data_IF_839102088671
#
_entry.id   IF_839102088671
#
_cell.length_a   1.000
_cell.length_b   1.000
_cell.length_c   1.000
_cell.angle_alpha   90.00
_cell.angle_beta   90.00
_cell.angle_gamma   90.00
#
_symmetry.space_group_name_H-M   'P 1'
#
loop_
_entity.id
_entity.type
_entity.pdbx_description
1 polymer ?
#
# COMPACT_ATOMS: atom_id res chain seq x y z
N UNK A 1 1.37 6.36 -32.98
CA UNK A 1 0.17 5.93 -34.10
C UNK A 1 -0.10 7.91 -34.45
N UNK A 2 -0.49 7.88 -35.44
CA UNK A 2 -0.71 8.66 -36.45
C UNK A 2 -1.54 9.89 -35.30
N UNK A 3 -1.72 11.49 -35.91
CA UNK A 3 -2.01 12.62 -36.70
C UNK A 3 -2.33 13.69 -35.78
N UNK A 4 -1.56 15.13 -36.08
CA UNK A 4 -2.53 15.87 -35.80
C UNK A 4 -1.75 17.55 -36.10
N UNK A 5 -1.95 17.68 -37.40
CA UNK A 5 -1.52 19.06 -38.01
C UNK A 5 -2.11 19.91 -37.31
N UNK A 6 -0.97 21.23 -37.36
CA UNK A 6 -1.63 22.59 -37.77
C UNK A 6 -1.11 23.52 -38.88
N UNK A 7 -2.25 23.61 -39.86
CA UNK A 7 -1.11 24.69 -40.50
C UNK A 7 -1.48 25.95 -40.25
N UNK A 8 0.04 26.25 -40.76
CA UNK A 8 0.08 28.05 -40.78
C UNK A 8 0.34 28.23 -42.25
N UNK A 9 -0.72 28.42 -42.89
CA UNK A 9 -0.89 29.79 -44.44
C UNK A 9 -0.70 30.71 -43.99
N UNK A 10 0.78 30.61 -45.34
CA UNK A 10 1.09 32.38 -45.39
C UNK A 10 0.55 32.64 -46.69
N UNK A 11 0.25 33.71 -47.14
CA UNK A 11 -0.03 33.94 -48.68
C UNK A 11 1.00 35.23 -49.01
N UNK A 12 1.40 34.88 -50.04
CA UNK A 12 2.67 36.25 -50.26
C UNK A 12 1.38 36.92 -51.44
N UNK A 13 2.33 38.42 -51.60
CA UNK A 13 1.36 39.10 -52.58
C UNK A 13 1.81 39.22 -53.60
N UNK A 14 0.94 39.62 -54.99
CA UNK A 14 1.64 39.98 -56.00
C UNK A 14 0.71 41.55 -56.47
N UNK A 15 1.87 42.29 -56.51
CA UNK A 15 1.85 43.57 -57.34
C UNK A 15 3.17 43.76 -57.98
N UNK A 16 3.45 44.02 -59.25
CA UNK A 16 4.70 43.91 -60.23
C UNK A 16 5.01 45.81 -59.64
N UNK A 17 6.25 46.04 -59.64
CA UNK A 17 6.95 46.72 -60.58
C UNK A 17 8.61 47.38 -59.82
N UNK A 18 10.24 46.35 -60.40
CA UNK A 18 10.52 46.45 -60.09
C UNK A 18 11.77 47.12 -58.48
N UNK A 19 12.57 45.79 -58.24
CA UNK A 19 13.81 46.23 -57.47
C UNK A 19 13.95 45.01 -56.67
N UNK A 20 15.77 44.41 -56.48
CA UNK A 20 16.17 43.44 -55.90
C UNK A 20 15.44 42.75 -54.81
N UNK A 21 15.25 41.22 -55.15
CA UNK A 21 14.89 40.21 -54.01
C UNK A 21 15.79 40.22 -53.00
N UNK A 22 15.51 40.71 -51.52
CA UNK A 22 15.99 39.86 -50.31
C UNK A 22 15.04 39.14 -49.99
N UNK A 23 15.13 37.93 -49.54
CA UNK A 23 14.28 36.86 -48.76
C UNK A 23 15.08 37.32 -47.37
N UNK A 24 14.23 38.30 -46.73
CA UNK A 24 13.70 37.92 -45.03
C UNK A 24 12.95 36.68 -44.51
N UNK A 25 13.73 36.70 -43.64
CA UNK A 25 13.09 34.87 -43.31
C UNK A 25 12.33 35.91 -42.01
N UNK A 26 11.06 35.31 -41.72
CA UNK A 26 10.31 35.71 -40.34
C UNK A 26 11.05 35.01 -39.41
N UNK A 27 10.84 36.17 -38.69
CA UNK A 27 11.71 35.91 -37.27
C UNK A 27 10.29 34.66 -36.59
N UNK A 28 11.08 33.93 -36.20
CA UNK A 28 9.87 32.33 -35.14
C UNK A 28 10.09 33.03 -33.84
N UNK A 29 8.79 33.40 -33.41
CA UNK A 29 8.92 33.85 -32.15
C UNK A 29 8.45 32.75 -31.34
N UNK A 30 9.41 32.08 -30.36
CA UNK A 30 9.29 30.97 -29.97
C UNK A 30 8.20 31.14 -28.54
N UNK A 31 7.49 30.08 -28.42
CA UNK A 31 6.44 30.41 -27.51
C UNK A 31 6.86 30.18 -26.10
N UNK A 32 6.39 31.32 -25.16
CA UNK A 32 6.82 31.43 -24.13
C UNK A 32 7.17 30.35 -23.20
N UNK A 33 8.29 30.05 -22.33
CA UNK A 33 8.82 28.58 -21.55
C UNK A 33 6.92 28.29 -20.69
N UNK A 34 6.41 27.62 -21.01
CA UNK A 34 5.37 26.97 -20.27
C UNK A 34 5.94 26.58 -18.61
N UNK A 35 5.73 28.11 -17.88
CA UNK A 35 5.67 27.83 -16.00
C UNK A 35 4.79 26.79 -15.70
N UNK A 36 5.50 25.36 -15.22
CA UNK A 36 5.15 24.91 -14.84
C UNK A 36 4.93 25.17 -13.11
N UNK A 37 3.57 25.89 -13.25
CA UNK A 37 2.57 26.10 -12.08
C UNK A 37 2.02 24.80 -11.41
N UNK A 38 2.96 23.93 -11.36
CA UNK A 38 2.42 22.61 -10.38
C UNK A 38 2.72 23.23 -9.00
N UNK A 39 1.35 23.56 -8.44
CA UNK A 39 1.25 23.85 -6.54
C UNK A 39 2.07 22.17 -5.94
N UNK A 40 3.03 21.84 -6.25
CA UNK A 40 3.21 20.94 -5.45
C UNK A 40 4.10 21.84 -4.12
N UNK A 41 3.44 22.24 -3.42
CA UNK A 41 3.32 22.73 -1.92
C UNK A 41 3.47 21.72 -0.94
N UNK A 42 4.12 20.85 -1.41
CA UNK A 42 4.93 19.76 -0.38
C UNK A 42 6.24 19.75 0.21
N UNK A 43 6.96 20.33 1.10
CA UNK A 43 8.42 19.99 1.29
C UNK A 43 8.96 18.85 0.60
N UNK A 44 9.67 18.50 -0.22
CA UNK A 44 10.02 17.30 -0.72
C UNK A 44 10.55 16.34 0.65
N UNK A 45 10.44 15.38 0.52
CA UNK A 45 9.81 13.86 1.11
C UNK A 45 11.60 13.53 0.98
N UNK A 46 12.26 13.11 2.40
CA UNK A 46 12.97 12.46 2.34
C UNK A 46 13.14 11.02 1.65
N UNK A 47 11.83 10.23 1.51
CA UNK A 47 12.28 9.24 0.97
C UNK A 47 12.29 9.20 -0.58
N UNK A 48 12.35 10.54 -1.07
CA UNK A 48 12.62 10.72 -2.46
C UNK A 48 14.16 10.76 -2.72
N UNK A 49 14.78 9.73 -1.90
CA UNK A 49 16.09 9.56 -2.06
C UNK A 49 16.39 8.18 -2.72
N UNK A 50 17.24 7.96 -4.05
CA UNK A 50 17.26 7.21 -4.96
C UNK A 50 18.24 5.94 -4.41
N UNK A 51 19.26 6.27 -3.31
CA UNK A 51 19.48 5.72 -2.09
C UNK A 51 19.97 5.57 -0.89
N UNK A 52 18.94 5.11 -0.38
CA UNK A 52 19.19 4.75 1.22
C UNK A 52 20.15 4.63 1.83
N UNK A 53 20.64 4.87 2.97
CA UNK A 53 21.96 4.84 3.79
C UNK A 53 21.77 3.28 4.59
N UNK A 54 22.86 2.41 5.09
CA UNK A 54 22.73 1.32 5.21
C UNK A 54 21.53 1.04 6.61
N UNK A 55 20.75 0.01 6.60
CA UNK A 55 20.31 -0.81 7.66
C UNK A 55 20.69 -0.40 9.19
N UNK A 56 19.59 0.26 10.04
CA UNK A 56 19.79 1.08 11.50
C UNK A 56 18.85 -0.28 12.11
N UNK A 57 19.76 -1.20 12.67
CA UNK A 57 19.32 -1.91 13.48
C UNK A 57 19.31 -2.03 15.07
N UNK A 58 18.28 -1.93 15.83
CA UNK A 58 17.65 -2.02 17.17
C UNK A 58 17.25 -2.84 17.79
N UNK A 59 17.78 -3.24 18.52
CA UNK A 59 17.93 -4.45 19.55
C UNK A 59 17.15 -4.46 20.84
N UNK A 60 18.21 -3.04 21.58
CA UNK A 60 17.77 -3.00 22.53
C UNK A 60 16.74 -1.34 23.11
N UNK A 61 16.49 -0.84 24.36
CA UNK A 61 15.85 0.07 24.11
C UNK A 61 17.01 1.05 24.59
N UNK A 62 18.14 0.86 25.42
CA UNK A 62 19.24 2.17 24.88
C UNK A 62 19.73 1.82 23.90
N UNK A 63 20.11 1.52 22.49
CA UNK A 63 20.24 1.79 21.70
C UNK A 63 19.26 2.84 20.69
N UNK A 64 18.04 2.86 21.03
CA UNK A 64 16.75 4.30 20.40
C UNK A 64 17.24 4.91 21.34
N UNK A 65 17.63 5.04 22.83
CA UNK A 65 17.82 6.25 23.46
C UNK A 65 18.71 6.86 22.36
N UNK A 66 20.03 6.14 22.35
CA UNK A 66 21.72 6.77 21.84
C UNK A 66 20.89 6.87 20.12
N UNK A 67 20.40 6.52 19.52
CA UNK A 67 20.14 6.97 17.92
C UNK A 67 19.78 8.44 17.71
N UNK A 68 19.01 8.72 18.71
CA UNK A 68 18.25 10.08 18.63
C UNK A 68 18.16 10.50 17.26
N UNK A 69 17.01 9.64 16.52
CA UNK A 69 16.42 9.79 15.32
C UNK A 69 15.88 10.74 15.05
N UNK A 70 15.78 11.52 13.55
CA UNK A 70 14.98 13.18 13.46
C UNK A 70 13.37 12.30 13.08
N UNK A 71 12.92 13.16 12.42
CA UNK A 71 11.76 13.21 11.91
C UNK A 71 11.41 12.15 10.79
N UNK A 72 12.61 12.32 9.66
CA UNK A 72 12.26 11.27 8.12
C UNK A 72 13.25 10.49 8.55
N UNK A 73 13.80 9.17 8.02
CA UNK A 73 14.37 8.44 8.04
C UNK A 73 14.62 7.54 7.04
N UNK A 74 14.88 7.69 5.45
CA UNK A 74 14.94 7.19 4.79
C UNK A 74 15.49 5.57 4.35
N UNK A 75 16.48 5.12 5.53
CA UNK A 75 16.69 3.47 5.66
C UNK A 75 15.93 3.08 5.93
N UNK A 76 15.80 1.68 5.94
CA UNK A 76 15.75 0.82 6.74
C UNK A 76 16.01 0.88 8.33
N UNK A 77 15.21 0.62 9.33
CA UNK A 77 14.74 0.93 10.71
C UNK A 77 14.30 -0.73 10.52
N UNK A 78 15.25 -1.95 11.47
CA UNK A 78 14.67 -3.29 11.62
C UNK A 78 15.02 -3.23 13.77
N UNK A 79 13.81 -3.37 14.18
CA UNK A 79 13.55 -3.76 15.52
C UNK A 79 13.37 -4.94 15.87
N UNK A 80 14.31 -5.21 16.59
CA UNK A 80 14.10 -6.96 16.89
C UNK A 80 15.01 -7.24 18.66
N UNK A 81 15.11 -8.16 19.03
CA UNK A 81 15.54 -8.83 20.00
C UNK A 81 14.58 -7.93 21.24
N UNK A 82 15.61 -7.62 22.32
CA UNK A 82 14.73 -7.57 23.11
C UNK A 82 14.23 -6.12 23.50
N UNK A 83 13.64 -5.47 22.74
CA UNK A 83 13.61 -4.14 22.51
C UNK A 83 11.71 -4.13 23.22
N UNK A 84 11.67 -3.02 24.53
CA UNK A 84 10.25 -3.46 25.33
C UNK A 84 9.47 -1.88 24.74
N UNK A 85 10.64 -0.88 24.66
CA UNK A 85 10.03 0.39 24.25
C UNK A 85 10.29 1.10 23.41
N UNK A 86 9.51 1.76 22.69
CA UNK A 86 9.43 2.83 21.25
C UNK A 86 9.60 3.89 21.83
N UNK A 87 9.08 4.73 22.97
CA UNK A 87 8.78 5.85 22.85
C UNK A 87 10.31 7.12 22.41
N UNK A 88 10.62 6.66 22.88
CA UNK A 88 12.02 7.08 22.38
C UNK A 88 12.52 7.50 20.15
N UNK A 89 11.39 6.79 19.97
CA UNK A 89 11.03 6.90 18.93
C UNK A 89 9.56 8.07 17.74
N UNK A 90 9.16 8.75 19.21
CA UNK A 90 8.36 9.50 18.73
C UNK A 90 8.21 10.64 18.03
N UNK A 91 9.53 11.18 17.65
CA UNK A 91 10.06 11.86 16.50
C UNK A 91 9.79 11.51 15.00
N UNK A 92 9.30 10.06 14.92
CA UNK A 92 9.35 9.66 13.16
C UNK A 92 8.46 9.97 12.62
N UNK A 93 8.20 10.85 12.02
CA UNK A 93 6.94 11.29 11.16
C UNK A 93 7.06 10.14 9.54
N UNK A 94 8.03 10.30 8.81
CA UNK A 94 8.14 9.40 7.54
C UNK A 94 9.66 8.35 7.99
N UNK A 95 9.61 7.62 7.19
CA UNK A 95 10.35 6.33 7.27
C UNK A 95 9.94 5.58 6.14
N UNK A 96 11.20 4.50 5.45
CA UNK A 96 11.37 4.23 4.16
C UNK A 96 11.09 2.94 4.32
N UNK A 97 11.86 2.62 5.16
CA UNK A 97 11.29 0.67 5.52
C UNK A 97 11.35 0.89 6.95
N UNK A 98 10.11 -0.06 7.72
CA UNK A 98 9.91 -0.18 9.00
C UNK A 98 9.58 -1.85 9.23
N UNK A 99 10.75 -2.32 9.88
CA UNK A 99 10.68 -3.67 9.98
C UNK A 99 11.05 -4.09 11.49
N UNK A 100 9.92 -4.17 11.85
CA UNK A 100 9.26 -4.94 13.40
C UNK A 100 9.49 -6.32 13.31
N UNK A 101 10.07 -7.10 13.82
CA UNK A 101 10.52 -8.46 13.59
C UNK A 101 11.01 -9.41 14.99
N UNK A 102 10.42 -10.55 15.74
CA UNK A 102 11.24 -11.49 16.54
C UNK A 102 11.52 -10.70 17.99
N UNK A 103 10.44 -9.97 17.93
CA UNK A 103 10.38 -9.00 19.65
C UNK A 103 10.21 -9.65 20.28
N UNK A 104 10.18 -10.43 21.14
CA UNK A 104 9.20 -11.09 21.52
C UNK A 104 8.41 -10.42 23.19
N UNK A 105 9.46 -9.46 23.34
CA UNK A 105 8.92 -8.93 24.68
C UNK A 105 8.48 -7.52 24.75
N UNK A 106 8.29 -7.25 23.21
CA UNK A 106 7.62 -5.89 22.90
C UNK A 106 6.15 -6.13 22.75
N UNK A 107 5.29 -5.66 23.54
CA UNK A 107 3.98 -5.62 23.89
C UNK A 107 3.13 -4.77 23.35
N UNK A 108 3.91 -3.78 22.58
CA UNK A 108 2.82 -2.04 22.28
C UNK A 108 4.18 -1.70 21.14
N UNK A 109 3.45 -0.81 19.98
CA UNK A 109 4.35 -0.14 19.63
C UNK A 109 3.79 1.45 19.79
N UNK A 110 3.43 1.64 20.72
CA UNK A 110 3.44 2.75 21.53
C UNK A 110 4.80 3.70 21.41
N UNK A 111 4.73 4.98 20.61
CA UNK A 111 6.06 5.93 20.58
C UNK A 111 5.81 5.64 18.39
N UNK A 112 5.30 4.89 17.63
CA UNK A 112 4.85 4.92 16.73
C UNK A 112 4.14 5.25 15.93
N UNK A 113 3.18 6.79 16.64
CA UNK A 113 1.37 7.05 16.12
C UNK A 113 1.65 8.10 15.71
N UNK A 114 2.95 8.75 15.71
CA UNK A 114 2.85 10.09 14.86
C UNK A 114 3.70 9.88 13.50
N UNK A 115 3.91 8.78 12.65
CA UNK A 115 3.83 8.19 11.92
C UNK A 115 2.88 8.64 10.83
N UNK A 116 3.63 9.40 9.61
CA UNK A 116 2.46 10.21 8.50
C UNK A 116 2.80 9.37 7.08
N UNK A 117 3.81 8.47 7.20
CA UNK A 117 4.75 8.12 5.65
C UNK A 117 5.36 6.46 6.05
N UNK A 118 5.34 5.89 5.58
CA UNK A 118 5.79 4.76 6.06
C UNK A 118 6.08 3.86 4.16
N UNK A 119 7.31 3.75 3.80
CA UNK A 119 7.27 2.97 1.96
C UNK A 119 6.80 1.41 2.48
N UNK A 120 7.46 0.96 3.77
CA UNK A 120 7.31 -0.58 3.47
C UNK A 120 7.19 -0.63 5.66
N UNK A 121 6.14 -1.03 5.90
CA UNK A 121 5.94 -1.63 6.84
C UNK A 121 5.58 -3.13 7.24
N UNK A 122 6.60 -3.52 7.80
CA UNK A 122 6.64 -5.06 8.39
C UNK A 122 6.91 -5.32 10.02
N UNK A 123 5.84 -5.71 10.19
CA UNK A 123 5.72 -6.81 11.50
C UNK A 123 5.44 -8.22 11.42
N UNK A 124 6.52 -8.79 12.21
CA UNK A 124 6.42 -9.82 12.25
C UNK A 124 7.26 -10.87 13.08
N UNK A 125 6.43 -11.99 13.76
CA UNK A 125 6.87 -12.95 14.91
C UNK A 125 7.10 -12.18 16.40
N UNK A 126 6.51 -11.06 16.55
CA UNK A 126 6.20 -10.16 17.45
C UNK A 126 4.92 -11.00 18.70
N UNK A 127 5.17 -12.22 18.87
CA UNK A 127 4.00 -13.07 19.83
C UNK A 127 3.93 -12.29 21.10
N UNK A 128 4.08 -11.36 21.70
CA UNK A 128 4.07 -10.42 22.57
C UNK A 128 2.97 -9.45 22.65
N UNK A 129 2.62 -9.17 21.41
CA UNK A 129 1.76 -7.83 21.43
C UNK A 129 0.39 -8.12 21.19
N UNK A 130 -0.41 -7.68 21.82
CA UNK A 130 -1.74 -8.16 21.62
C UNK A 130 -2.70 -7.40 20.81
N UNK A 131 -1.82 -5.96 20.51
CA UNK A 131 -2.86 -5.03 19.81
C UNK A 131 -1.67 -4.17 18.60
N UNK A 132 -1.80 -3.59 18.00
CA UNK A 132 -1.38 -3.17 17.26
C UNK A 132 -2.25 -1.36 17.81
N UNK A 133 -1.28 -0.29 17.13
CA UNK A 133 -1.62 1.25 18.05
C UNK A 133 -2.72 2.02 16.76
N UNK A 134 -3.30 2.60 17.40
CA UNK A 134 -4.40 3.72 16.15
C UNK A 134 -3.17 4.46 15.98
N UNK A 135 -2.79 4.27 14.37
CA UNK A 135 -1.83 4.69 13.34
C UNK A 135 -2.41 6.15 12.65
N UNK A 136 -3.03 7.11 13.86
CA UNK A 136 -3.86 8.11 13.18
C UNK A 136 -3.38 9.22 12.17
N UNK A 137 -2.17 8.95 12.15
CA UNK A 137 -1.77 10.28 10.87
C UNK A 137 -1.31 9.50 10.02
N UNK A 138 -0.74 8.10 9.85
CA UNK A 138 0.03 7.33 8.93
C UNK A 138 -1.36 7.40 7.57
N UNK A 139 -0.87 8.54 6.72
CA UNK A 139 -1.67 8.11 5.08
C UNK A 139 -1.41 8.04 4.62
N UNK A 140 0.01 7.49 4.33
CA UNK A 140 0.66 6.89 2.49
C UNK A 140 1.35 6.09 3.71
N UNK A 141 1.24 4.55 3.09
CA UNK A 141 2.06 3.34 3.09
C UNK A 141 1.81 2.69 1.78
N UNK A 142 3.31 2.55 1.57
CA UNK A 142 3.67 1.90 0.10
C UNK A 142 2.80 0.17 0.70
N UNK A 143 3.99 -0.33 1.10
CA UNK A 143 3.37 -1.94 1.74
C UNK A 143 3.11 -1.82 3.03
N UNK A 144 2.13 -2.80 3.72
CA UNK A 144 2.02 -3.58 4.91
C UNK A 144 2.21 -4.74 5.14
N UNK A 145 3.17 -5.84 5.26
CA UNK A 145 3.16 -6.99 5.78
C UNK A 145 3.12 -7.10 7.43
N UNK A 146 1.96 -7.92 7.70
CA UNK A 146 1.59 -8.38 9.40
C UNK A 146 1.50 -9.92 9.11
N UNK A 147 2.75 -10.40 9.83
CA UNK A 147 2.58 -12.01 9.02
C UNK A 147 3.12 -12.45 10.73
N UNK A 148 2.82 -13.76 11.11
CA UNK A 148 3.32 -14.68 12.15
C UNK A 148 3.49 -13.95 14.04
N UNK A 149 2.75 -13.35 13.35
CA UNK A 149 2.37 -12.25 15.22
C UNK A 149 1.36 -13.36 15.81
N UNK A 150 1.48 -13.87 16.36
CA UNK A 150 0.53 -15.39 16.97
C UNK A 150 -0.49 -15.09 18.51
N UNK A 151 0.11 -13.58 18.99
CA UNK A 151 -0.79 -13.60 19.84
C UNK A 151 -1.34 -12.10 20.04
N UNK A 152 -1.10 -11.16 18.85
CA UNK A 152 -2.16 -10.41 18.04
C UNK A 152 -3.88 -10.74 17.50
N UNK A 153 -4.33 -10.26 18.26
CA UNK A 153 -5.87 -10.10 18.18
C UNK A 153 -6.61 -8.75 17.45
N UNK A 154 -5.95 -8.26 17.56
CA UNK A 154 -6.31 -6.79 16.58
C UNK A 154 -5.06 -5.91 16.33
N UNK A 155 -5.26 -5.18 14.79
CA UNK A 155 -4.89 -4.61 13.99
C UNK A 155 -4.47 -3.28 14.23
N UNK A 156 -5.45 -2.99 15.63
CA UNK A 156 -5.61 -1.35 15.35
C UNK A 156 -6.09 -0.41 15.10
N UNK A 157 -5.45 0.67 14.30
CA UNK A 157 -6.47 1.34 13.01
C UNK A 157 -5.70 2.17 12.95
N UNK A 158 -6.20 2.59 11.38
CA UNK A 158 -5.40 3.14 10.01
C UNK A 158 -6.53 4.12 9.27
N UNK A 159 -7.29 5.44 10.44
CA UNK A 159 -8.03 6.32 9.44
C UNK A 159 -7.58 6.65 8.73
N UNK A 160 -6.85 7.02 8.44
CA UNK A 160 -5.68 8.17 7.30
C UNK A 160 -5.63 7.50 6.25
N UNK A 161 -5.64 5.83 6.37
CA UNK A 161 -4.70 4.99 5.61
C UNK A 161 -6.01 5.03 4.52
N UNK A 162 -5.88 5.35 2.97
CA UNK A 162 -7.41 5.53 2.36
C UNK A 162 -6.65 4.60 0.83
N UNK A 163 -5.73 4.85 1.33
CA UNK A 163 -4.94 3.73 -0.02
C UNK A 163 -3.15 3.51 0.22
N UNK A 164 -3.64 1.78 -0.27
CA UNK A 164 -1.34 1.45 -0.32
C UNK A 164 -1.57 0.93 -1.73
N UNK A 165 -0.06 0.32 -1.52
CA UNK A 165 0.18 -0.44 -2.58
C UNK A 165 0.05 -1.74 -2.38
N UNK A 166 0.30 -2.39 -1.18
CA UNK A 166 0.10 -3.43 -1.39
C UNK A 166 -0.42 -4.00 0.34
N UNK A 167 -1.28 -5.10 0.77
CA UNK A 167 -1.41 -5.24 1.69
C UNK A 167 -1.50 -7.21 2.07
N UNK A 168 -0.19 -7.39 3.00
CA UNK A 168 -0.64 -8.55 3.27
C UNK A 168 -0.58 -9.54 5.13
N UNK A 169 -1.40 -10.35 4.83
CA UNK A 169 -1.79 -10.32 6.60
C UNK A 169 -1.62 -12.07 6.89
N UNK A 170 -0.87 -12.51 7.18
CA UNK A 170 -1.14 -14.17 7.22
C UNK A 170 -0.74 -14.62 8.85
N UNK A 171 -0.91 -16.00 8.78
CA UNK A 171 -0.52 -16.87 10.08
C UNK A 171 -0.04 -16.12 11.31
N UNK A 172 -1.74 -15.04 11.53
CA UNK A 172 -1.40 -14.29 12.88
C UNK A 172 -2.75 -14.78 13.37
N UNK A 173 -2.51 -16.32 14.22
CA UNK A 173 -3.22 -17.28 14.67
C UNK A 173 -4.39 -16.70 15.43
N UNK A 174 -4.46 -15.87 16.39
CA UNK A 174 -5.30 -15.14 17.13
C UNK A 174 -5.99 -13.76 17.21
N UNK A 175 -5.96 -13.50 15.59
CA UNK A 175 -6.10 -12.02 14.64
C UNK A 175 -7.78 -12.64 14.38
N UNK A 176 -8.89 -11.74 15.09
CA UNK A 176 -10.61 -11.91 14.73
C UNK A 176 -11.22 -11.61 13.57
N UNK A 177 -10.71 -10.29 13.10
CA UNK A 177 -10.73 -9.79 11.82
C UNK A 177 -10.02 -8.99 11.29
N UNK A 178 -10.34 -8.12 10.43
CA UNK A 178 -8.95 -6.93 9.80
C UNK A 178 -9.86 -6.16 10.13
N UNK A 179 -10.72 -5.65 11.11
CA UNK A 179 -10.70 -4.21 11.72
C UNK A 179 -9.63 -3.62 11.99
N UNK A 180 -9.88 -2.10 11.59
CA UNK A 180 -8.56 -0.98 11.71
C UNK A 180 -8.07 -0.50 10.33
N UNK A 181 -8.98 -1.30 9.27
CA UNK A 181 -8.59 -1.13 7.74
C UNK A 181 -9.91 -0.19 7.23
N UNK A 182 -10.90 0.13 7.41
CA UNK A 182 -12.10 0.93 7.28
C UNK A 182 -11.85 2.10 6.75
N UNK A 183 -10.79 2.79 6.53
CA UNK A 183 -10.78 3.92 5.73
C UNK A 183 -10.27 3.23 4.09
N UNK A 184 -9.25 2.13 4.12
CA UNK A 184 -8.90 1.97 3.10
C UNK A 184 -9.64 1.58 2.07
N UNK A 185 -9.53 2.27 0.92
CA UNK A 185 -10.63 2.23 -0.66
C UNK A 185 -9.66 1.31 -1.74
N UNK A 186 -8.62 1.58 -1.71
CA UNK A 186 -7.71 0.61 -2.75
C UNK A 186 -6.41 0.01 -2.48
N UNK A 187 -6.26 -0.75 -3.39
CA UNK A 187 -4.72 -1.07 -2.86
C UNK A 187 -4.14 -0.65 -4.47
N UNK A 188 -3.29 -0.35 -5.01
CA UNK A 188 -2.57 -0.18 -6.78
C UNK A 188 -1.97 -1.37 -6.79
N UNK A 189 -1.69 -2.15 -6.13
CA UNK A 189 -0.94 -3.36 -6.12
C UNK A 189 -1.70 -4.72 -5.29
N UNK A 190 -1.05 -5.55 -4.63
CA UNK A 190 -1.73 -6.78 -4.36
C UNK A 190 -2.73 -6.93 -3.27
N UNK A 191 -3.28 -7.86 -2.62
CA UNK A 191 -4.39 -8.17 -1.54
C UNK A 191 -3.94 -9.67 -0.96
N UNK A 192 -3.12 -9.99 -0.37
CA UNK A 192 -2.89 -11.32 0.27
C UNK A 192 -3.03 -11.67 1.69
N UNK A 193 -4.12 -12.36 1.66
CA UNK A 193 -5.23 -12.82 3.20
C UNK A 193 -4.54 -14.47 3.40
N UNK A 194 -3.69 -15.01 3.96
CA UNK A 194 -3.70 -16.01 4.22
C UNK A 194 -3.61 -16.87 5.09
N UNK A 195 -3.45 -18.10 5.68
CA UNK A 195 -2.94 -19.11 6.75
C UNK A 195 -3.55 -18.28 7.86
N UNK A 196 -4.89 -17.73 8.06
CA UNK A 196 -5.98 -17.53 9.12
C UNK A 196 -6.15 -18.38 10.23
N UNK A 197 -6.32 -18.64 11.24
CA UNK A 197 -6.74 -20.26 11.95
C UNK A 197 -7.98 -19.52 12.58
N UNK A 198 -8.50 -18.84 13.01
CA UNK A 198 -9.95 -17.83 13.77
C UNK A 198 -10.64 -17.04 12.82
N UNK A 199 -10.37 -16.60 11.92
CA UNK A 199 -11.09 -15.72 11.12
C UNK A 199 -12.26 -16.14 9.84
N UNK A 200 -13.54 -15.78 10.59
CA UNK A 200 -14.67 -16.05 9.33
C UNK A 200 -15.23 -15.48 8.15
N UNK A 201 -14.94 -14.32 7.93
CA UNK A 201 -15.41 -13.61 7.02
C UNK A 201 -14.02 -12.14 6.59
N UNK A 202 -14.32 -11.28 5.59
CA UNK A 202 -13.36 -10.40 5.58
C UNK A 202 -13.68 -8.73 6.66
N UNK A 203 -14.42 -8.66 7.77
CA UNK A 203 -14.96 -7.75 8.51
C UNK A 203 -13.44 -6.88 8.63
N UNK A 204 -13.93 -5.18 8.60
CA UNK A 204 -13.15 -4.14 8.55
C UNK A 204 -12.49 -4.03 6.90
N UNK A 205 -12.63 -4.97 5.93
CA UNK A 205 -12.68 -4.68 4.51
C UNK A 205 -13.74 -4.29 3.24
N UNK A 206 -15.03 -3.27 4.55
CA UNK A 206 -16.21 -3.23 3.68
C UNK A 206 -15.64 -2.17 2.79
N UNK A 207 -14.73 -1.13 2.65
CA UNK A 207 -14.68 -0.28 1.69
C UNK A 207 -13.84 -0.10 0.68
N UNK A 208 -13.29 -1.55 1.03
CA UNK A 208 -11.70 -1.52 -0.27
C UNK A 208 -12.56 -1.66 -1.58
N UNK A 209 -12.84 -1.40 -2.38
CA UNK A 209 -13.24 -1.75 -3.58
C UNK A 209 -12.52 -1.72 -4.62
N UNK A 210 -11.01 -1.72 -5.01
CA UNK A 210 -10.09 -2.11 -5.86
C UNK A 210 -8.68 -2.51 -5.41
N UNK A 211 -8.74 -3.38 -6.13
CA UNK A 211 -7.02 -4.25 -6.50
C UNK A 211 -6.44 -3.87 -7.27
N UNK A 212 -5.36 -3.23 -7.36
CA UNK A 212 -4.74 -2.79 -8.66
C UNK A 212 -4.14 -4.16 -9.59
N UNK A 213 -3.36 -4.98 -8.43
CA UNK A 213 -2.51 -6.00 -8.51
C UNK A 213 -3.68 -7.74 -7.89
N UNK A 214 -2.90 -8.63 -7.78
CA UNK A 214 -3.68 -9.94 -7.02
C UNK A 214 -4.50 -10.03 -6.11
N UNK A 215 -5.64 -10.83 -6.07
CA UNK A 215 -6.27 -10.68 -5.04
C UNK A 215 -6.00 -12.48 -4.54
N UNK A 216 -5.55 -12.43 -3.31
CA UNK A 216 -4.90 -14.28 -2.63
C UNK A 216 -5.66 -14.08 -1.79
N UNK A 217 -6.61 -15.34 -1.70
CA UNK A 217 -7.38 -16.01 -0.21
C UNK A 217 -6.88 -17.40 -0.15
N UNK A 218 -6.18 -17.62 0.89
CA UNK A 218 -5.56 -18.88 0.60
C UNK A 218 -5.48 -19.70 2.14
N UNK A 219 -5.87 -21.14 2.38
CA UNK A 219 -4.92 -21.80 3.60
C UNK A 219 -5.98 -21.44 4.59
N UNK A 220 -7.27 -20.26 4.72
CA UNK A 220 -7.97 -19.83 5.75
C UNK A 220 -8.98 -20.89 6.02
N UNK A 221 -8.41 -21.53 7.45
CA UNK A 221 -9.09 -22.51 8.02
C UNK A 221 -10.75 -22.73 8.24
N UNK A 222 -11.11 -21.17 8.78
CA UNK A 222 -12.50 -21.16 9.00
C UNK A 222 -13.47 -20.16 8.50
N UNK A 223 -12.21 -19.74 7.18
CA UNK A 223 -13.48 -19.07 6.68
C UNK A 223 -14.19 -19.28 5.52
N UNK A 224 -15.76 -18.63 5.99
CA UNK A 224 -17.10 -19.13 5.55
C UNK A 224 -17.51 -18.26 5.07
N UNK A 225 -17.22 -16.86 4.75
CA UNK A 225 -17.70 -16.53 4.20
C UNK A 225 -17.21 -14.97 2.93
N UNK A 226 -17.60 -14.37 2.31
CA UNK A 226 -16.85 -13.19 1.52
C UNK A 226 -17.84 -11.76 2.23
N UNK A 227 -18.25 -12.27 3.35
CA UNK A 227 -19.14 -10.46 4.18
C UNK A 227 -18.18 -10.01 4.58
N UNK A 228 -18.05 -8.58 4.43
CA UNK A 228 -16.93 -7.37 4.68
C UNK A 228 -15.82 -6.93 3.88
N UNK A 229 -16.24 -8.43 2.39
CA UNK A 229 -15.28 -7.84 1.00
C UNK A 229 -15.76 -7.32 0.44
N UNK A 230 -15.31 -5.73 0.16
CA UNK A 230 -16.07 -4.51 -0.63
C UNK A 230 -15.29 -4.52 -2.25
N UNK A 231 -14.69 -5.48 -2.22
CA UNK A 231 -14.02 -5.55 -3.48
C UNK A 231 -15.07 -5.65 -4.81
N UNK A 232 -14.75 -5.36 -5.78
CA UNK A 232 -15.20 -5.15 -6.99
C UNK A 232 -14.65 -5.18 -8.37
N UNK A 233 -13.42 -4.92 -8.11
CA UNK A 233 -12.42 -4.53 -9.54
C UNK A 233 -10.91 -5.23 -8.91
N UNK A 234 -10.22 -6.09 -9.44
CA UNK A 234 -9.02 -6.65 -9.69
C UNK A 234 -8.33 -6.94 -10.70
N UNK A 235 -7.21 -6.05 -11.01
CA UNK A 235 -6.41 -5.45 -11.98
C UNK A 235 -5.52 -7.04 -12.17
N UNK A 236 -5.35 -7.60 -11.80
CA UNK A 236 -4.23 -9.08 -11.57
C UNK A 236 -5.56 -10.25 -11.71
N UNK A 237 -4.56 -11.49 -11.10
CA UNK A 237 -5.37 -12.76 -10.69
C UNK A 237 -6.51 -12.93 -9.44
N UNK A 238 -6.98 -13.33 -9.27
CA UNK A 238 -8.10 -13.88 -8.51
C UNK A 238 -7.75 -15.25 -8.48
N UNK A 239 -7.47 -15.39 -6.53
CA UNK A 239 -6.84 -16.89 -6.71
C UNK A 239 -7.43 -16.97 -5.18
N UNK A 240 -8.28 -18.03 -5.07
CA UNK A 240 -9.11 -18.24 -3.77
C UNK A 240 -8.68 -19.77 -3.96
N UNK A 241 -8.19 -20.21 -2.83
CA UNK A 241 -7.29 -21.50 -2.83
C UNK A 241 -7.38 -21.93 -1.30
N UNK A 242 -7.60 -23.48 -1.44
CA UNK A 242 -7.20 -24.11 -0.58
C UNK A 242 -8.42 -23.44 1.39
N UNK A 243 -9.45 -23.26 1.22
CA UNK A 243 -10.19 -22.88 2.14
C UNK A 243 -11.38 -23.37 2.28
N UNK A 244 -10.82 -24.75 3.48
CA UNK A 244 -11.75 -25.68 3.31
C UNK A 244 -13.26 -25.60 3.81
N UNK A 245 -13.83 -24.65 4.37
CA UNK A 245 -14.60 -23.98 4.81
C UNK A 245 -15.48 -22.90 4.23
N UNK A 246 -14.51 -22.45 3.27
CA UNK A 246 -15.27 -21.81 2.20
C UNK A 246 -15.83 -22.35 1.59
N UNK A 247 -17.61 -22.03 1.07
CA UNK A 247 -18.30 -23.13 -0.23
C UNK A 247 -17.88 -22.28 -1.55
N UNK A 248 -17.47 -23.71 -1.92
CA UNK A 248 -17.62 -23.24 -3.89
C UNK A 248 -18.57 -22.48 -4.54
N UNK A 249 -19.62 -22.66 -3.82
CA UNK A 249 -20.82 -21.80 -4.66
C UNK A 249 -20.28 -20.32 -4.23
N UNK A 250 -19.96 -20.02 -3.38
CA UNK A 250 -20.08 -18.80 -2.78
C UNK A 250 -19.04 -17.66 -3.32
N UNK A 251 -17.38 -18.94 -4.04
CA UNK A 251 -16.41 -18.50 -4.48
C UNK A 251 -16.86 -18.03 -6.01
N UNK A 252 -17.80 -18.74 -6.82
CA UNK A 252 -18.33 -18.74 -8.30
C UNK A 252 -18.75 -17.57 -8.06
N UNK A 253 -19.66 -17.60 -7.05
CA UNK A 253 -20.61 -16.22 -7.17
C UNK A 253 -19.55 -14.89 -6.94
N UNK A 254 -19.29 -14.58 -5.89
CA UNK A 254 -17.85 -13.48 -6.01
C UNK A 254 -17.29 -13.67 -6.97
N UNK A 255 -16.65 -14.71 -7.82
CA UNK A 255 -16.14 -14.45 -9.09
C UNK A 255 -16.71 -13.92 -9.97
N UNK A 256 -18.02 -14.35 -9.93
CA UNK A 256 -19.06 -14.15 -10.97
C UNK A 256 -18.98 -12.23 -11.26
N UNK A 257 -19.38 -11.71 -10.22
CA UNK A 257 -19.79 -10.59 -10.27
C UNK A 257 -18.39 -9.24 -9.79
N UNK A 258 -16.86 -9.65 -9.45
CA UNK A 258 -15.99 -8.94 -9.60
C UNK A 258 -15.51 -8.92 -10.74
N UNK A 259 -14.94 -7.87 -11.04
CA UNK A 259 -14.22 -7.65 -12.98
C UNK A 259 -12.41 -7.75 -12.09
N UNK A 260 -12.04 -9.50 -13.25
CA UNK A 260 -11.28 -10.05 -13.09
C UNK A 260 -10.03 -9.44 -14.43
N UNK A 261 -9.00 -8.66 -13.91
CA UNK A 261 -8.42 -8.53 -15.60
C UNK A 261 -7.33 -9.57 -16.14
N UNK A 262 -6.90 -10.39 -14.78
CA UNK A 262 -5.96 -11.80 -14.67
C UNK A 262 -6.68 -12.94 -15.24
N UNK A 263 -5.98 -13.87 -14.16
CA UNK A 263 -6.79 -15.01 -14.46
C UNK A 263 -7.40 -15.64 -13.21
N UNK A 264 -8.31 -16.27 -13.00
CA UNK A 264 -9.38 -17.02 -11.84
C UNK A 264 -9.19 -18.03 -11.95
N UNK A 265 -8.26 -18.52 -10.76
CA UNK A 265 -8.11 -19.58 -10.16
C UNK A 265 -8.62 -19.74 -8.68
N UNK A 266 -9.59 -20.85 -8.81
CA UNK A 266 -10.37 -21.39 -7.34
C UNK A 266 -10.28 -22.64 -7.35
N UNK A 267 -10.06 -23.03 -6.35
CA UNK A 267 -9.71 -24.89 -6.08
C UNK A 267 -9.00 -24.87 -4.10
N UNK A 268 -9.74 -26.36 -4.18
CA UNK A 268 -9.10 -26.45 -2.55
C UNK A 268 -10.20 -25.95 -1.52
N UNK A 269 -11.37 -25.27 -2.11
CA UNK A 269 -12.87 -24.75 -1.40
C UNK A 269 -13.49 -26.04 -0.97
N UNK A 270 -14.77 -25.32 -0.39
CA UNK A 270 -15.32 -26.31 0.30
C UNK A 270 -16.39 -27.06 -0.76
N UNK A 271 -16.16 -27.82 -1.08
CA UNK A 271 -17.71 -28.53 -2.09
C UNK A 271 -19.01 -28.64 -1.44
N UNK A 272 -19.81 -28.36 -2.27
CA UNK A 272 -21.22 -27.57 -2.03
C UNK A 272 -21.98 -28.06 -3.17
N UNK A 273 -23.03 -28.52 -2.84
CA UNK A 273 -24.23 -28.56 -4.01
C UNK A 273 -24.98 -26.93 -3.87
N UNK A 274 -24.75 -25.86 -5.24
CA UNK A 274 -24.97 -24.89 -5.73
C UNK A 274 -26.73 -25.24 -5.83
N UNK A 275 -27.74 -24.14 -5.14
CA UNK A 275 -28.50 -23.80 -5.07
C UNK A 275 -29.38 -23.39 -6.98
#
# INVERSE_FOLDING_TARGET
MRDSTFALTCRSTFTALGAALVLTACPTEDPPPVSDTGTETGEPSCLDTESPGPDIVINTDAEIEELQLGECVPERIIITSTVTNLTGLSNLREVGILEIRFAPTLTTLLGLGNLERVDTLIITGNNAMPALIEFKQLASVGSITITGNSGLTDLGSFPALTSARRLEIAGNDDLTDYSGFEALTSLTGSLELWDAAIIENFVGLENLVSVGGDLRIEDNKVLTSFDGLGVTSIGGDLKVLTNEKLSECLVEDFAAVVDVGGATILSGNKVALCD
#
